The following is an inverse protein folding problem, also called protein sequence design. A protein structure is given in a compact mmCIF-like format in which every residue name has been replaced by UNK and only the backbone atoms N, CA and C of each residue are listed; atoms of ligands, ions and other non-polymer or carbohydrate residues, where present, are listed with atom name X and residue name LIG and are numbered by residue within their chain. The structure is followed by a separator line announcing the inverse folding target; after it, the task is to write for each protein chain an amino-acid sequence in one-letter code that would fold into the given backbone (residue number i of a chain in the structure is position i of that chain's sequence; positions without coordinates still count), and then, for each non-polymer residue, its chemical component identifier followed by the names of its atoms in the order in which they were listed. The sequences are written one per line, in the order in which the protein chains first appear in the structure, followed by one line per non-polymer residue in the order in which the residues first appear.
data_IF_339008017246
#
_entry.id   IF_339008017246
#
_cell.length_a   1.000
_cell.length_b   1.000
_cell.length_c   1.000
_cell.angle_alpha   90.00
_cell.angle_beta   90.00
_cell.angle_gamma   90.00
#
_symmetry.space_group_name_H-M   'P 1'
#
loop_
_entity.id
_entity.type
_entity.pdbx_description
1 polymer ?
#
# COMPACT_ATOMS: atom_id res chain seq x y z
N UNK A 1 27.90 -26.42 -34.33
CA UNK A 1 27.51 -24.77 -33.33
C UNK A 1 26.64 -25.53 -32.51
N UNK A 2 26.93 -25.84 -31.28
CA UNK A 2 25.56 -25.85 -29.85
C UNK A 2 25.79 -24.51 -29.14
N UNK A 3 24.39 -23.96 -29.60
CA UNK A 3 23.77 -23.36 -28.37
C UNK A 3 23.56 -23.35 -26.97
N UNK A 4 24.36 -22.92 -26.05
CA UNK A 4 23.80 -23.35 -24.97
C UNK A 4 23.36 -21.43 -24.75
N UNK A 5 22.01 -22.30 -24.32
CA UNK A 5 20.90 -21.13 -23.58
C UNK A 5 21.06 -21.46 -22.21
N UNK A 6 21.77 -20.05 -21.69
CA UNK A 6 21.62 -20.05 -19.97
C UNK A 6 20.50 -19.39 -20.11
N UNK A 7 19.51 -20.15 -19.17
CA UNK A 7 18.66 -19.77 -18.35
C UNK A 7 18.86 -18.65 -17.29
N UNK A 8 18.77 -17.55 -17.32
CA UNK A 8 19.00 -16.91 -15.89
C UNK A 8 17.81 -16.64 -15.41
N UNK A 9 18.00 -17.27 -14.23
CA UNK A 9 17.21 -17.30 -13.10
C UNK A 9 17.65 -16.36 -12.53
N UNK A 10 16.40 -15.05 -12.71
CA UNK A 10 16.62 -13.74 -11.64
C UNK A 10 16.31 -14.17 -10.42
N UNK A 11 17.15 -12.81 -9.54
CA UNK A 11 16.88 -13.61 -8.28
C UNK A 11 15.16 -13.35 -7.81
N UNK A 12 14.63 -14.39 -6.64
CA UNK A 12 13.57 -14.49 -6.22
C UNK A 12 12.90 -13.47 -5.48
N UNK A 13 11.89 -12.72 -5.71
CA UNK A 13 11.32 -11.90 -5.69
C UNK A 13 10.66 -12.18 -3.68
N UNK A 14 11.91 -11.75 -3.02
CA UNK A 14 11.10 -11.90 -2.03
C UNK A 14 10.00 -11.10 -1.86
N UNK A 15 8.83 -11.31 -1.65
CA UNK A 15 7.31 -11.46 -1.31
C UNK A 15 7.71 -11.04 -0.18
N UNK A 16 8.17 -10.31 1.05
CA UNK A 16 8.33 -10.29 2.43
C UNK A 16 6.70 -9.13 2.46
N UNK A 17 6.06 -10.39 2.93
CA UNK A 17 4.46 -9.78 3.66
C UNK A 17 4.76 -8.86 5.26
N UNK A 18 5.75 -8.53 5.09
CA UNK A 18 6.62 -7.53 6.50
C UNK A 18 5.91 -6.50 7.13
N UNK A 19 5.41 -5.73 6.02
CA UNK A 19 4.55 -4.52 5.62
C UNK A 19 3.47 -4.55 6.83
N UNK A 20 3.68 -4.06 8.06
CA UNK A 20 1.88 -3.76 9.16
C UNK A 20 1.30 -3.07 8.21
N UNK A 21 -0.18 -3.50 7.54
CA UNK A 21 -1.24 -2.76 6.96
C UNK A 21 -1.97 -1.83 7.99
N UNK A 22 -2.03 -0.70 7.65
CA UNK A 22 -3.51 0.11 8.47
C UNK A 22 -4.73 -0.55 8.26
N UNK A 23 -5.15 -1.03 9.73
CA UNK A 23 -6.58 -1.59 9.39
C UNK A 23 -7.52 -0.98 10.43
N UNK A 24 -8.95 -1.29 10.71
CA UNK A 24 -9.84 -0.33 11.40
C UNK A 24 -9.84 -1.38 12.69
N UNK A 25 -9.68 -0.66 13.91
CA UNK A 25 -9.61 -1.29 14.75
C UNK A 25 -10.99 -2.10 15.02
N UNK A 26 -12.62 -1.65 14.40
CA UNK A 26 -13.17 -2.78 14.84
C UNK A 26 -13.30 -4.11 13.97
N UNK A 27 -13.33 -3.62 12.91
CA UNK A 27 -13.80 -4.64 11.97
C UNK A 27 -12.50 -5.37 11.24
N UNK A 28 -11.06 -5.13 11.86
CA UNK A 28 -9.71 -5.80 11.45
C UNK A 28 -9.29 -5.34 9.40
N UNK A 29 -10.27 -4.80 8.90
CA UNK A 29 -10.20 -4.47 7.67
C UNK A 29 -9.44 -3.68 7.04
N UNK A 30 -8.30 -4.16 6.10
CA UNK A 30 -7.59 -3.72 5.65
C UNK A 30 -7.92 -2.06 4.81
N UNK A 31 -7.48 -0.77 5.86
CA UNK A 31 -7.49 0.86 4.88
C UNK A 31 -9.15 0.35 5.20
N UNK A 32 -9.37 0.34 6.15
CA UNK A 32 -11.09 0.61 6.13
C UNK A 32 -11.96 -0.16 5.68
N UNK A 33 -11.55 -0.83 4.75
CA UNK A 33 -12.55 -1.58 3.82
C UNK A 33 -12.77 -0.74 2.52
N UNK A 34 -11.91 0.09 2.26
CA UNK A 34 -11.88 0.55 1.18
C UNK A 34 -11.09 -0.87 -0.22
N UNK A 35 -11.31 -0.39 -1.65
CA UNK A 35 -10.93 -0.97 -2.43
C UNK A 35 -9.49 -0.34 -3.03
N UNK A 36 -8.49 -0.67 -2.85
CA UNK A 36 -7.49 -0.44 -3.40
C UNK A 36 -7.04 -0.56 -5.08
N UNK A 37 -7.54 -0.95 -5.53
CA UNK A 37 -7.82 -1.30 -7.23
C UNK A 37 -8.51 0.13 -7.62
N UNK A 38 -9.47 0.36 -6.42
CA UNK A 38 -10.16 1.56 -7.30
C UNK A 38 -9.31 2.98 -7.65
N UNK A 39 -8.25 3.18 -6.29
CA UNK A 39 -7.38 4.55 -6.94
C UNK A 39 -6.78 4.25 -8.30
N UNK A 40 -6.85 3.39 -8.62
CA UNK A 40 -6.05 3.34 -9.86
C UNK A 40 -7.06 3.05 -11.23
N UNK A 41 -7.98 2.92 -11.31
CA UNK A 41 -9.01 2.30 -12.13
C UNK A 41 -10.15 3.55 -11.77
N UNK A 42 -10.75 3.48 -11.16
CA UNK A 42 -11.84 4.48 -10.82
C UNK A 42 -11.63 5.73 -10.54
N UNK A 43 -10.30 6.29 -10.21
CA UNK A 43 -9.63 7.04 -9.38
C UNK A 43 -10.56 8.01 -8.12
N UNK A 44 -10.92 7.16 -7.45
CA UNK A 44 -11.61 7.64 -6.50
C UNK A 44 -11.11 6.56 -5.31
N UNK A 45 -12.00 6.83 -3.72
CA UNK A 45 -11.58 6.11 -2.92
C UNK A 45 -13.49 5.23 -2.71
N UNK A 46 -13.09 3.82 -3.27
CA UNK A 46 -14.33 3.45 -3.39
C UNK A 46 -14.25 2.22 -2.19
N UNK A 47 -15.55 2.35 -1.39
CA UNK A 47 -15.75 1.02 -0.47
C UNK A 47 -15.96 -0.25 -1.16
N UNK A 48 -15.09 -1.26 -0.88
CA UNK A 48 -15.09 -2.53 -0.84
C UNK A 48 -16.59 -3.22 -0.60
N UNK A 49 -16.99 -4.39 -0.86
CA UNK A 49 -18.06 -5.31 -0.36
C UNK A 49 -17.51 -6.58 0.67
N UNK A 50 -18.54 -7.12 1.30
CA UNK A 50 -18.11 -8.36 1.97
C UNK A 50 -17.91 -9.67 0.85
N UNK A 51 -18.93 -9.53 -0.21
CA UNK A 51 -18.95 -10.79 -0.93
C UNK A 51 -17.46 -10.74 -2.00
N UNK A 52 -16.89 -9.83 -1.58
CA UNK A 52 -15.53 -9.93 -2.82
C UNK A 52 -14.61 -9.42 -1.49
N UNK A 53 -13.99 -10.59 -0.99
CA UNK A 53 -12.58 -10.61 0.01
C UNK A 53 -11.18 -11.41 -0.13
N UNK A 54 -10.41 -10.39 -0.13
CA UNK A 54 -9.01 -11.68 -0.45
C UNK A 54 -7.92 -11.14 1.19
N UNK A 55 -7.11 -12.27 1.47
CA UNK A 55 -6.14 -12.47 2.60
C UNK A 55 -4.92 -12.09 2.29
N UNK A 56 -4.58 -11.16 2.34
CA UNK A 56 -3.01 -10.81 2.01
C UNK A 56 -2.59 -10.03 3.22
N UNK A 57 -0.91 -10.13 3.48
CA UNK A 57 -0.25 -9.44 4.99
C UNK A 57 -0.84 -9.72 5.85
N UNK A 58 -1.82 -10.96 6.48
CA UNK A 58 -2.41 -11.22 7.38
C UNK A 58 -3.70 -10.30 8.10
N UNK A 59 -4.49 -9.53 6.66
CA UNK A 59 -5.26 -8.51 6.80
C UNK A 59 -6.24 -8.95 5.84
N UNK A 60 -7.47 -8.66 5.90
CA UNK A 60 -8.59 -9.02 5.36
C UNK A 60 -8.88 -7.90 4.50
N UNK A 61 -8.96 -7.99 2.59
CA UNK A 61 -9.13 -6.73 2.00
C UNK A 61 -10.85 -7.15 1.25
N UNK A 62 -11.14 -6.13 1.00
CA UNK A 62 -12.58 -5.54 0.06
C UNK A 62 -12.20 -5.10 -1.00
N UNK A 63 -13.40 -5.68 -2.06
CA UNK A 63 -13.05 -4.68 -3.33
C UNK A 63 -14.70 -4.86 -3.99
N UNK A 64 -14.75 -3.47 -5.22
CA UNK A 64 -15.75 -3.18 -5.43
C UNK A 64 -16.37 -4.91 -6.31
N UNK A 65 -15.54 -4.88 -7.01
CA UNK A 65 -16.23 -6.23 -7.29
C UNK A 65 -15.01 -7.04 -7.52
N UNK A 66 -15.44 -8.67 -8.18
CA UNK A 66 -14.55 -9.68 -8.55
C UNK A 66 -13.53 -9.51 -9.33
N UNK A 67 -13.53 -8.38 -10.24
CA UNK A 67 -12.58 -8.19 -11.40
C UNK A 67 -11.42 -7.30 -10.09
N UNK A 68 -11.28 -6.56 -9.35
CA UNK A 68 -10.79 -5.92 -8.84
C UNK A 68 -10.06 -6.63 -7.43
N UNK A 69 -10.79 -7.81 -7.19
CA UNK A 69 -10.42 -8.66 -6.32
C UNK A 69 -9.60 -9.31 -6.94
N UNK A 70 -9.58 -10.11 -8.15
CA UNK A 70 -8.43 -10.98 -8.79
C UNK A 70 -7.23 -10.05 -9.30
N UNK A 71 -7.38 -8.56 -9.63
CA UNK A 71 -6.34 -7.63 -9.63
C UNK A 71 -5.39 -7.73 -9.12
N UNK A 72 -5.90 -7.71 -7.57
CA UNK A 72 -5.04 -7.69 -6.14
C UNK A 72 -4.56 -8.71 -6.18
N UNK A 73 -5.12 -9.79 -6.18
CA UNK A 73 -4.68 -11.09 -5.77
C UNK A 73 -3.28 -11.32 -6.60
N UNK A 74 -3.62 -11.26 -8.10
CA UNK A 74 -2.45 -10.92 -8.64
C UNK A 74 -1.06 -10.59 -8.48
N UNK A 75 -1.78 -9.46 -8.42
CA UNK A 75 0.03 -8.41 -8.15
C UNK A 75 -0.27 -7.38 -6.82
N UNK A 76 -0.15 -7.93 -5.24
CA UNK A 76 -0.72 -7.40 -4.49
C UNK A 76 -0.14 -5.95 -3.94
N UNK A 77 1.41 -6.19 -4.51
CA UNK A 77 2.52 -5.48 -3.81
C UNK A 77 2.24 -4.16 -5.22
N UNK A 78 1.57 -3.94 -6.18
CA UNK A 78 1.21 -2.86 -7.18
C UNK A 78 0.28 -2.03 -6.42
N UNK A 79 -1.15 -2.89 -5.90
CA UNK A 79 -1.86 -2.24 -5.42
C UNK A 79 -2.27 -1.57 -3.66
N UNK A 80 -1.58 -2.51 -2.94
CA UNK A 80 -1.23 -2.33 -1.31
C UNK A 80 -0.86 -1.01 -1.68
N UNK A 81 -1.08 0.21 -0.66
CA UNK A 81 -0.59 0.94 -0.16
C UNK A 81 0.89 1.10 0.33
N UNK A 82 1.74 2.03 0.10
CA UNK A 82 3.36 2.21 0.04
C UNK A 82 3.36 2.46 1.78
N UNK A 83 3.61 2.00 2.47
CA UNK A 83 3.68 2.04 4.08
C UNK A 83 3.24 1.37 4.41
N UNK A 84 2.28 0.20 3.99
CA UNK A 84 0.91 -0.51 4.22
C UNK A 84 0.40 0.64 4.36
N UNK A 85 0.02 1.60 4.48
CA UNK A 85 -1.43 2.67 4.09
C UNK A 85 -1.03 3.86 5.39
N UNK A 86 0.31 3.61 6.11
CA UNK A 86 0.86 4.91 7.27
C UNK A 86 0.82 6.18 6.02
N UNK A 87 0.88 6.98 6.78
CA UNK A 87 1.13 8.63 6.08
C UNK A 87 2.55 8.70 5.94
N UNK A 88 3.32 8.72 4.48
CA UNK A 88 4.63 9.19 3.89
C UNK A 88 5.28 10.36 5.01
N UNK A 89 4.44 11.47 5.01
CA UNK A 89 4.98 13.11 5.41
C UNK A 89 5.29 12.46 7.07
N UNK A 90 3.90 11.67 7.54
CA UNK A 90 4.91 10.95 9.05
C UNK A 90 5.34 10.66 9.24
N UNK A 91 5.96 9.41 8.15
CA UNK A 91 7.24 8.44 8.49
C UNK A 91 8.28 9.25 8.19
N UNK A 92 8.42 9.51 7.37
CA UNK A 92 9.58 11.20 7.22
C UNK A 92 9.92 12.03 8.16
N UNK A 93 9.04 12.24 9.22
CA UNK A 93 9.59 12.43 10.80
C UNK A 93 9.36 11.63 11.77
N UNK A 94 9.71 9.97 11.94
CA UNK A 94 9.91 9.31 12.50
C UNK A 94 8.13 9.04 13.43
N UNK A 95 7.25 9.23 12.59
CA UNK A 95 5.97 8.41 13.45
C UNK A 95 5.25 7.87 12.65
N UNK A 96 4.44 7.02 12.75
CA UNK A 96 3.27 6.40 12.01
C UNK A 96 2.25 7.20 12.69
N UNK A 97 1.55 7.54 11.51
CA UNK A 97 0.24 7.73 11.37
C UNK A 97 -1.11 7.35 10.22
N UNK A 98 -1.86 6.68 10.98
CA UNK A 98 -2.60 5.89 10.02
C UNK A 98 -3.55 6.75 8.90
N UNK A 99 -3.04 6.39 7.36
CA UNK A 99 -3.70 6.75 6.57
C UNK A 99 -5.37 7.20 6.16
N UNK A 100 -5.85 8.33 5.94
CA UNK A 100 -7.39 8.55 5.53
C UNK A 100 -7.31 7.64 4.26
N UNK A 101 -8.35 6.32 4.11
CA UNK A 101 -8.56 5.99 2.34
C UNK A 101 -8.87 7.18 1.38
N UNK A 102 -9.71 7.99 1.68
CA UNK A 102 -9.95 9.05 1.13
C UNK A 102 -9.01 9.86 0.71
N UNK A 103 -8.38 10.29 1.23
CA UNK A 103 -6.71 11.28 1.01
C UNK A 103 -5.75 10.19 0.78
N UNK A 104 -5.87 10.35 -1.09
CA UNK A 104 -4.77 9.11 -1.57
C UNK A 104 -3.84 9.97 -2.62
N UNK A 105 -3.01 9.73 -3.25
CA UNK A 105 -2.50 10.04 -4.36
C UNK A 105 -2.27 8.85 -4.84
N UNK A 106 -1.81 8.95 -6.42
CA UNK A 106 -1.37 7.71 -6.96
C UNK A 106 -0.44 8.56 -7.91
N UNK A 107 1.22 7.76 -7.63
CA UNK A 107 2.13 8.36 -8.15
C UNK A 107 3.13 7.01 -8.40
N UNK A 108 3.89 7.24 -9.68
CA UNK A 108 4.67 6.17 -10.28
C UNK A 108 4.42 4.83 -10.34
N UNK A 109 2.73 4.79 -10.73
CA UNK A 109 2.16 3.74 -10.48
C UNK A 109 1.98 2.73 -9.03
N UNK A 110 2.44 3.78 -8.07
CA UNK A 110 1.81 3.04 -6.34
C UNK A 110 0.72 3.86 -5.94
N UNK A 111 0.20 3.91 -4.96
CA UNK A 111 -0.71 4.36 -3.90
C UNK A 111 -0.45 4.83 -2.53
N UNK A 112 -0.22 5.81 -2.20
CA UNK A 112 -0.10 6.60 -1.18
C UNK A 112 -1.25 7.17 -0.77
N UNK A 113 -1.02 6.70 1.06
CA UNK A 113 -2.95 8.00 1.82
C UNK A 113 -2.00 8.72 2.81
N UNK A 114 -2.66 9.62 3.39
CA UNK A 114 -2.36 10.60 3.46
C UNK A 114 -3.05 10.95 5.19
N UNK A 115 -2.73 11.19 6.03
CA UNK A 115 -3.49 11.17 7.66
C UNK A 115 -4.41 12.73 7.39
N UNK A 116 -3.92 13.51 6.18
CA UNK A 116 -4.72 14.52 6.16
C UNK A 116 -4.34 15.42 5.30
N UNK A 117 -5.24 16.21 4.31
CA UNK A 117 -4.44 17.17 3.18
C UNK A 117 -3.52 17.74 3.10
N UNK A 118 -3.46 18.28 4.54
CA UNK A 118 -2.09 19.37 4.40
C UNK A 118 -0.83 18.17 4.14
N UNK A 119 -0.65 16.81 4.33
CA UNK A 119 -0.28 15.81 4.38
C UNK A 119 0.70 15.93 3.06
N UNK A 120 -0.79 15.67 2.21
CA UNK A 120 -0.75 15.36 0.71
C UNK A 120 -0.67 16.61 0.42
N UNK A 121 -1.04 17.61 0.62
CA UNK A 121 -0.51 18.96 -0.63
C UNK A 121 0.86 18.85 0.19
N UNK A 122 1.74 18.96 1.28
CA UNK A 122 3.14 18.41 1.07
C UNK A 122 3.99 17.42 0.48
N UNK A 123 3.57 16.48 0.27
CA UNK A 123 3.65 14.99 -0.40
C UNK A 123 3.99 15.63 -1.48
N UNK A 124 2.96 16.55 -2.07
CA UNK A 124 2.61 16.48 -3.47
C UNK A 124 3.88 17.84 -3.95
N UNK A 125 4.47 18.68 -3.18
CA UNK A 125 5.18 19.41 -3.31
C UNK A 125 6.63 19.01 -3.14
N UNK A 126 7.00 17.97 -2.81
CA UNK A 126 8.35 17.53 -2.29
C UNK A 126 8.28 15.94 -2.02
N UNK A 127 7.77 14.58 -3.31
CA UNK A 127 7.58 13.58 -3.25
C UNK A 127 8.91 13.07 -2.87
N UNK A 128 10.17 13.27 -3.75
CA UNK A 128 11.15 12.69 -3.75
C UNK A 128 11.92 12.74 -2.10
N UNK A 129 11.64 14.14 -1.77
CA UNK A 129 12.37 14.54 -0.09
C UNK A 129 11.69 13.50 1.03
N UNK A 130 10.16 13.47 0.72
CA UNK A 130 9.35 13.02 1.49
C UNK A 130 9.49 11.44 1.31
N UNK A 131 9.86 11.04 0.20
CA UNK A 131 9.83 9.39 0.28
C UNK A 131 11.50 8.70 0.66
N UNK A 132 12.15 9.72 0.61
CA UNK A 132 13.65 9.25 1.00
C UNK A 132 13.76 9.19 2.33
N UNK A 133 13.39 10.25 3.24
CA UNK A 133 13.47 10.32 4.41
C UNK A 133 12.33 9.33 4.96
N UNK A 134 11.03 8.86 4.10
CA UNK A 134 10.13 8.33 4.79
C UNK A 134 11.13 6.95 4.77
N UNK A 135 11.89 6.41 3.60
CA UNK A 135 12.40 5.59 3.38
C UNK A 135 13.35 5.13 4.98
N UNK A 136 13.80 6.10 4.64
CA UNK A 136 15.15 5.61 6.30
C UNK A 136 14.81 5.80 7.58
N UNK A 137 13.44 6.16 7.65
CA UNK A 137 12.60 5.95 9.21
C UNK A 137 11.56 4.90 9.23
N UNK A 138 11.65 3.92 7.83
CA UNK A 138 10.60 3.27 7.62
C UNK A 138 10.95 2.31 8.64
N UNK A 139 12.09 1.24 8.46
CA UNK A 139 12.66 0.60 9.51
C UNK A 139 12.28 0.62 10.55
N UNK A 140 12.39 1.96 11.40
CA UNK A 140 12.21 1.81 12.68
C UNK A 140 10.79 2.34 13.25
N UNK A 141 10.33 2.80 12.50
CA UNK A 141 8.73 3.22 12.28
C UNK A 141 8.20 1.93 12.83
N UNK A 142 7.97 1.16 11.68
CA UNK A 142 7.46 -0.16 11.43
C UNK A 142 7.43 -1.09 12.61
N UNK A 143 9.19 -1.42 13.33
CA UNK A 143 9.29 -2.21 14.31
C UNK A 143 8.47 -1.40 15.49
N UNK A 144 8.66 -0.08 15.96
CA UNK A 144 7.15 0.47 16.89
C UNK A 144 6.03 -0.11 17.05
N UNK A 145 5.49 -0.39 15.42
CA UNK A 145 4.04 -1.00 15.21
C UNK A 145 3.56 -1.89 16.45
N UNK A 146 2.63 -1.73 16.59
CA UNK A 146 2.12 -2.93 17.94
C UNK A 146 0.77 -4.11 16.72
N UNK A 147 1.11 -5.00 17.09
CA UNK A 147 0.07 -6.52 16.48
C UNK A 147 -1.16 -6.50 16.61
#
# INVERSE_FOLDING_TARGET
MLMLSSLWLGPPASAATTERVVTDRHSGLAISGFDPVAYFVERAAVEGRAEYEYTYAGTVWRFRNPGNRNAFADNPTVYAPVFGGYDPVGIARGVSRPGNPGLFAVMGGRVFLFYSETARDKFMADPVGVLTEAQNHWPQVRAGLTP
#
